data_IF_179994456036
#
_entry.id   IF_179994456036
#
_cell.length_a   1.000
_cell.length_b   1.000
_cell.length_c   1.000
_cell.angle_alpha   90.00
_cell.angle_beta   90.00
_cell.angle_gamma   90.00
#
_symmetry.space_group_name_H-M   'P 1'
#
loop_
_entity.id
_entity.type
_entity.pdbx_description
1 polymer ?
#
# COMPACT_ATOMS: atom_id res chain seq x y z
N UNK A 1 -11.67 5.02 -15.29
CA UNK A 1 -11.95 6.27 -14.40
C UNK A 1 -10.56 7.34 -14.58
N UNK A 2 -10.70 8.48 -14.18
CA UNK A 2 -9.60 9.33 -14.30
C UNK A 2 -9.92 9.82 -13.13
N UNK A 3 -8.80 10.19 -12.34
CA UNK A 3 -8.32 10.50 -11.10
C UNK A 3 -7.09 11.62 -11.46
N UNK A 4 -7.17 12.70 -10.90
CA UNK A 4 -6.06 13.84 -10.49
C UNK A 4 -5.71 14.02 -9.28
N UNK A 5 -4.75 14.17 -9.24
CA UNK A 5 -3.93 14.54 -8.29
C UNK A 5 -3.22 15.78 -8.47
N UNK A 6 -3.06 16.81 -7.81
CA UNK A 6 -2.18 18.14 -8.04
C UNK A 6 -0.77 17.79 -7.17
N UNK A 7 0.21 18.64 -7.94
CA UNK A 7 1.35 18.47 -7.45
C UNK A 7 1.76 19.91 -7.38
N UNK A 8 2.51 20.66 -6.85
CA UNK A 8 3.30 21.68 -6.73
C UNK A 8 4.48 21.81 -7.70
N UNK A 9 4.59 23.02 -8.27
CA UNK A 9 5.27 23.07 -9.42
C UNK A 9 6.88 22.09 -9.01
N UNK A 10 7.84 22.73 -7.66
CA UNK A 10 9.00 22.30 -7.31
C UNK A 10 8.72 20.17 -6.66
N UNK A 11 8.01 20.17 -6.80
CA UNK A 11 7.24 18.60 -6.42
C UNK A 11 7.39 17.77 -7.38
N UNK A 12 6.80 18.41 -8.61
CA UNK A 12 6.50 17.75 -10.12
C UNK A 12 7.84 17.39 -10.55
N UNK A 13 8.61 18.69 -10.55
CA UNK A 13 10.24 19.05 -10.94
C UNK A 13 11.14 18.22 -10.73
N UNK A 14 11.17 17.87 -9.12
CA UNK A 14 11.92 16.65 -8.86
C UNK A 14 11.61 15.60 -8.97
N UNK A 15 9.98 14.84 -9.04
CA UNK A 15 9.66 14.18 -9.38
C UNK A 15 9.86 13.12 -10.67
N UNK A 16 10.33 13.84 -11.67
CA UNK A 16 10.24 14.46 -12.79
C UNK A 16 12.15 13.68 -13.12
N UNK A 17 12.49 14.76 -12.04
CA UNK A 17 14.28 14.14 -12.11
C UNK A 17 14.34 13.17 -11.71
N UNK A 18 14.17 12.55 -10.32
CA UNK A 18 14.13 11.50 -10.08
C UNK A 18 13.77 10.01 -10.63
N UNK A 19 12.29 10.07 -12.05
CA UNK A 19 12.12 9.51 -12.69
C UNK A 19 13.27 9.49 -13.63
N UNK A 20 13.93 10.10 -14.06
CA UNK A 20 15.11 10.45 -14.87
C UNK A 20 16.27 9.36 -14.42
N UNK A 21 16.87 10.21 -13.17
CA UNK A 21 17.96 9.02 -12.49
C UNK A 21 17.65 7.70 -12.37
N UNK A 22 16.59 7.17 -12.19
CA UNK A 22 16.18 5.77 -12.04
C UNK A 22 15.76 5.11 -13.10
N UNK A 23 15.25 5.80 -14.42
CA UNK A 23 15.13 5.33 -15.37
C UNK A 23 13.81 4.80 -15.60
N UNK A 24 12.95 5.49 -14.51
CA UNK A 24 11.44 5.31 -14.35
C UNK A 24 10.48 6.10 -14.94
N UNK A 25 9.17 5.50 -15.46
CA UNK A 25 8.25 6.71 -15.06
C UNK A 25 7.61 7.10 -14.08
N UNK A 26 6.53 8.24 -14.09
CA UNK A 26 6.34 9.01 -12.94
C UNK A 26 5.19 7.50 -12.84
N UNK A 27 4.58 6.87 -13.45
CA UNK A 27 3.76 6.01 -12.76
C UNK A 27 4.09 5.45 -12.03
N UNK A 28 5.19 4.62 -12.80
CA UNK A 28 5.69 3.55 -11.92
C UNK A 28 6.66 4.02 -10.25
N UNK A 29 6.87 5.29 -9.92
CA UNK A 29 7.55 5.93 -8.80
C UNK A 29 5.84 5.77 -8.37
N UNK A 30 4.85 6.27 -8.79
CA UNK A 30 3.48 6.36 -7.66
C UNK A 30 3.04 5.04 -7.49
N UNK A 31 3.25 4.03 -8.35
CA UNK A 31 2.68 2.29 -7.66
C UNK A 31 4.00 2.07 -7.12
N UNK A 32 5.18 2.53 -6.82
CA UNK A 32 5.75 1.93 -5.70
C UNK A 32 4.90 2.53 -4.65
N UNK A 33 5.59 3.73 -4.70
CA UNK A 33 5.03 4.67 -3.25
C UNK A 33 4.14 4.20 -2.74
N UNK A 34 2.72 4.23 -3.48
CA UNK A 34 1.30 3.79 -3.02
C UNK A 34 1.73 2.21 -2.53
N UNK A 35 2.13 1.48 -3.14
CA UNK A 35 2.43 -0.06 -2.37
C UNK A 35 2.65 0.27 -1.37
N UNK A 36 3.89 1.05 -0.87
CA UNK A 36 4.68 0.81 0.26
C UNK A 36 3.53 1.64 1.06
N UNK A 37 2.77 2.37 0.75
CA UNK A 37 2.14 3.37 1.73
C UNK A 37 0.54 2.15 2.29
N UNK A 38 0.51 1.56 1.33
CA UNK A 38 -0.54 0.74 1.38
C UNK A 38 -0.33 -0.20 2.53
N UNK A 39 0.66 -1.20 2.08
CA UNK A 39 1.44 -1.89 2.82
C UNK A 39 1.62 -1.63 4.74
N UNK A 40 2.20 -0.40 4.68
CA UNK A 40 2.79 0.19 6.00
C UNK A 40 1.21 0.22 6.98
N UNK A 41 -0.18 0.60 6.20
CA UNK A 41 -1.07 0.53 6.60
C UNK A 41 -1.49 -0.63 6.42
N UNK A 42 -1.48 -1.48 6.24
CA UNK A 42 -2.06 -2.98 6.25
C UNK A 42 -3.20 -3.01 5.04
N UNK A 43 -3.15 -2.49 4.04
CA UNK A 43 -4.50 -2.16 3.28
C UNK A 43 -3.38 -3.15 2.23
N UNK A 44 -4.52 -4.40 1.70
CA UNK A 44 -3.92 -5.38 0.58
C UNK A 44 -3.55 -4.56 -0.65
N UNK A 45 -2.41 -4.41 -1.07
CA UNK A 45 -1.96 -3.83 -2.73
C UNK A 45 -2.74 -4.32 -3.78
N UNK A 46 -2.77 -5.49 -4.04
CA UNK A 46 -3.66 -6.36 -5.17
C UNK A 46 -4.60 -7.37 -4.64
N UNK A 47 -5.71 -8.25 -5.26
CA UNK A 47 -6.58 -9.17 -5.08
C UNK A 47 -6.15 -10.26 -4.44
N UNK A 48 -4.67 -10.96 -4.70
CA UNK A 48 -4.22 -11.92 -4.08
C UNK A 48 -3.64 -11.66 -2.69
N UNK A 49 -2.97 -10.80 -2.41
CA UNK A 49 -3.34 -9.89 -0.75
C UNK A 49 -4.24 -10.02 0.11
N UNK A 50 -5.30 -9.45 -0.71
CA UNK A 50 -6.35 -9.54 -0.15
C UNK A 50 -7.04 -11.01 0.31
N UNK A 51 -7.13 -11.68 -0.78
CA UNK A 51 -7.75 -13.30 -0.30
C UNK A 51 -6.78 -13.88 0.75
N UNK A 52 -5.22 -13.64 0.71
CA UNK A 52 -4.30 -14.09 1.28
C UNK A 52 -4.17 -13.65 3.33
N UNK A 53 -4.67 -12.13 3.26
CA UNK A 53 -5.03 -11.84 4.23
C UNK A 53 -6.22 -12.27 4.89
N UNK A 54 -7.30 -12.56 4.22
CA UNK A 54 -8.80 -12.95 4.25
C UNK A 54 -8.51 -14.59 5.13
N UNK A 55 -7.68 -14.99 4.14
CA UNK A 55 -7.70 -16.78 4.87
C UNK A 55 -6.76 -16.83 5.91
N UNK A 56 -5.91 -15.73 6.19
CA UNK A 56 -5.08 -15.76 7.41
C UNK A 56 -6.15 -15.30 8.72
N UNK A 57 -6.82 -14.68 8.76
CA UNK A 57 -7.65 -13.49 9.63
C UNK A 57 -8.69 -14.98 10.21
N UNK A 58 -9.10 -15.61 8.88
CA UNK A 58 -10.04 -16.71 9.53
C UNK A 58 -9.86 -18.01 10.31
N UNK A 59 -7.70 -18.20 9.88
CA UNK A 59 -7.28 -19.10 10.56
C UNK A 59 -6.69 -18.28 12.29
N UNK A 60 -6.88 -17.58 12.47
CA UNK A 60 -7.22 -17.11 14.31
C UNK A 60 -7.44 -18.08 14.49
N UNK A 61 -7.19 -18.83 15.40
CA UNK A 61 -8.07 -19.65 16.38
C UNK A 61 -8.84 -19.13 17.47
N UNK A 62 -9.55 -19.28 17.70
CA UNK A 62 -10.83 -18.56 18.42
C UNK A 62 -10.31 -19.06 19.83
N UNK A 63 -8.97 -18.65 20.73
CA UNK A 63 -8.74 -18.98 21.79
C UNK A 63 -7.53 -18.15 22.41
N UNK A 64 -8.37 -16.92 22.41
CA UNK A 64 -7.64 -16.29 23.65
C UNK A 64 -9.22 -14.94 24.31
N UNK A 65 -10.09 -15.63 24.70
CA UNK A 65 -11.10 -15.37 25.83
C UNK A 65 -12.06 -16.57 26.06
N UNK A 66 -11.45 -16.97 27.31
CA UNK A 66 -11.76 -17.97 28.39
C UNK A 66 -10.59 -18.04 29.21
N UNK A 67 -9.53 -17.40 30.13
CA UNK A 67 -9.10 -17.40 31.26
C UNK A 67 -9.38 -16.15 32.18
N UNK A 68 -10.45 -16.03 33.10
CA UNK A 68 -10.64 -15.07 33.93
C UNK A 68 -11.98 -14.82 34.36
N UNK A 69 -12.30 -15.92 35.28
CA UNK A 69 -13.71 -15.61 36.33
C UNK A 69 -13.03 -15.97 37.21
N UNK A 70 -12.65 -15.05 38.04
CA UNK A 70 -12.14 -14.99 39.89
C UNK A 70 -13.81 -15.80 40.30
#
# INVERSE_FOLDING_TARGET
MRKLIGFDEDTFDKLKQLGRDRMATLQELADEAFADLLKKHGVPIDLKDALKKSARATKRPASAEHRGKH
#
